data_IF_444023344737
#
_entry.id   IF_444023344737
#
_cell.length_a   1.000
_cell.length_b   1.000
_cell.length_c   1.000
_cell.angle_alpha   90.00
_cell.angle_beta   90.00
_cell.angle_gamma   90.00
#
_symmetry.space_group_name_H-M   'P 1'
#
loop_
_entity.id
_entity.type
_entity.pdbx_description
1 polymer ?
#
# COMPACT_ATOMS: atom_id res chain seq x y z
N UNK A 1 0.80 17.05 18.77
CA UNK A 1 0.08 15.94 18.43
C UNK A 1 1.16 14.67 18.18
N UNK A 2 2.53 14.91 17.91
CA UNK A 2 3.51 13.66 17.32
C UNK A 2 4.30 14.11 18.62
N UNK A 3 4.67 14.46 19.89
CA UNK A 3 5.35 14.03 20.90
C UNK A 3 4.16 13.48 21.78
N UNK A 4 2.85 13.68 21.93
CA UNK A 4 2.00 12.58 22.29
C UNK A 4 1.81 11.29 22.21
N UNK A 5 1.78 11.18 20.85
CA UNK A 5 1.73 9.85 19.82
C UNK A 5 3.84 9.23 20.26
N UNK A 6 4.80 9.93 19.91
CA UNK A 6 6.15 9.33 20.24
C UNK A 6 5.52 8.64 21.60
N UNK A 7 5.82 9.17 22.44
CA UNK A 7 5.33 8.87 24.04
C UNK A 7 4.46 7.83 24.13
N UNK A 8 3.49 8.21 23.63
CA UNK A 8 2.75 6.48 23.75
C UNK A 8 3.09 5.39 23.09
N UNK A 9 3.56 5.65 21.92
CA UNK A 9 3.93 4.24 21.05
C UNK A 9 5.09 3.82 21.88
N UNK A 10 6.07 4.71 22.44
CA UNK A 10 7.46 4.22 23.46
C UNK A 10 6.73 3.45 24.43
N UNK A 11 5.81 4.10 25.54
CA UNK A 11 5.33 3.37 26.76
C UNK A 11 4.73 2.06 26.50
N UNK A 12 3.38 2.21 25.22
CA UNK A 12 2.66 1.32 25.20
C UNK A 12 3.41 0.18 24.43
N UNK A 13 4.69 0.10 23.88
CA UNK A 13 5.29 -0.59 22.61
C UNK A 13 6.62 -1.07 23.35
N UNK A 14 6.76 -0.66 24.88
CA UNK A 14 8.25 -0.89 25.05
C UNK A 14 9.65 -0.41 24.37
N UNK A 15 9.38 0.41 23.38
CA UNK A 15 10.67 0.96 23.16
C UNK A 15 11.32 2.24 23.87
N UNK A 16 12.79 2.00 24.14
CA UNK A 16 13.72 2.70 25.08
C UNK A 16 13.08 4.13 24.85
N UNK A 17 13.32 4.54 25.65
CA UNK A 17 12.65 6.35 26.03
C UNK A 17 13.58 7.27 25.09
N UNK A 18 15.34 6.88 24.75
CA UNK A 18 15.96 7.52 23.98
C UNK A 18 15.43 7.22 22.59
N UNK A 19 14.72 6.26 21.80
CA UNK A 19 14.71 5.95 20.86
C UNK A 19 13.95 6.72 20.08
N UNK A 20 14.64 7.13 18.93
CA UNK A 20 13.78 8.34 17.79
C UNK A 20 12.68 7.35 17.03
N UNK A 21 11.47 7.84 17.04
CA UNK A 21 10.72 6.95 15.90
C UNK A 21 10.54 7.19 14.46
N UNK A 22 11.18 8.58 14.38
CA UNK A 22 10.87 9.49 13.51
C UNK A 22 9.01 9.74 12.50
N UNK A 23 8.69 10.52 13.41
CA UNK A 23 7.24 10.41 12.69
C UNK A 23 7.46 12.11 12.59
N UNK A 24 6.99 12.26 10.99
CA UNK A 24 7.42 13.26 10.49
C UNK A 24 6.33 13.99 10.59
N UNK A 25 4.72 13.09 10.54
CA UNK A 25 3.14 13.95 10.50
C UNK A 25 2.21 13.12 11.60
N UNK A 26 1.60 13.92 12.22
CA UNK A 26 0.84 13.21 12.86
C UNK A 26 -0.75 13.98 12.96
N UNK A 27 -1.82 13.54 12.49
CA UNK A 27 -3.32 13.88 12.78
C UNK A 27 -4.14 13.26 13.23
N UNK A 28 -5.46 14.42 12.95
CA UNK A 28 -6.82 12.84 13.14
C UNK A 28 -6.98 12.97 11.67
N UNK A 29 -7.70 11.77 11.38
CA UNK A 29 -8.56 11.61 10.15
C UNK A 29 -9.94 12.26 9.90
N UNK A 30 -9.78 12.64 8.80
CA UNK A 30 -10.44 14.12 8.27
C UNK A 30 -11.95 14.05 7.95
N UNK A 31 -12.39 12.94 8.95
CA UNK A 31 -14.09 12.63 9.43
C UNK A 31 -14.54 14.09 10.47
N UNK A 32 -15.90 13.49 10.34
CA UNK A 32 -16.60 14.30 11.13
C UNK A 32 -16.16 14.35 12.55
N UNK A 33 -15.98 15.50 13.61
CA UNK A 33 -15.75 15.29 14.94
C UNK A 33 -17.36 14.10 15.40
N UNK A 34 -16.85 13.56 16.36
CA UNK A 34 -18.49 13.09 16.73
C UNK A 34 -18.80 13.98 18.02
N UNK A 35 -19.85 14.06 17.47
CA UNK A 35 -21.29 15.15 18.78
C UNK A 35 -21.33 14.60 20.15
N UNK A 36 -21.24 13.25 20.35
CA UNK A 36 -21.00 12.79 21.41
C UNK A 36 -19.61 12.53 22.25
N UNK A 37 -19.13 13.38 23.65
CA UNK A 37 -18.14 13.01 24.21
C UNK A 37 -18.08 11.37 24.57
N UNK A 38 -18.52 10.22 24.60
CA UNK A 38 -18.75 9.06 24.45
C UNK A 38 -18.71 8.42 23.40
N UNK A 39 -18.43 8.93 22.09
CA UNK A 39 -18.36 8.44 20.84
C UNK A 39 -17.07 8.14 20.50
N UNK A 40 -16.58 7.30 20.10
CA UNK A 40 -15.07 6.20 19.74
C UNK A 40 -14.77 8.13 19.03
N UNK A 41 -13.62 8.55 19.65
CA UNK A 41 -12.20 9.40 19.15
C UNK A 41 -12.10 9.08 17.66
N UNK A 42 -11.74 9.91 16.57
CA UNK A 42 -11.11 9.63 15.50
C UNK A 42 -10.02 9.05 15.24
N UNK A 43 -9.47 8.13 14.40
CA UNK A 43 -8.52 7.55 14.45
C UNK A 43 -7.32 8.65 14.39
N UNK A 44 -5.82 8.39 14.10
CA UNK A 44 -4.79 9.23 14.18
C UNK A 44 -4.47 8.44 13.15
N UNK A 45 -3.80 9.30 11.90
CA UNK A 45 -3.01 8.95 10.73
C UNK A 45 -1.31 9.53 11.25
N UNK A 46 -0.72 8.51 10.88
CA UNK A 46 0.61 8.97 11.23
C UNK A 46 1.50 8.22 9.96
N UNK A 47 2.30 9.80 9.96
CA UNK A 47 3.66 9.27 8.76
C UNK A 47 4.79 8.91 9.64
N UNK A 48 5.33 8.18 8.98
CA UNK A 48 6.71 7.83 9.52
C UNK A 48 7.60 7.93 8.41
N UNK A 49 8.71 8.81 8.87
CA UNK A 49 9.95 9.05 7.91
C UNK A 49 10.88 7.38 7.08
N UNK A 50 10.88 6.89 8.11
CA UNK A 50 11.22 5.32 8.14
C UNK A 50 10.46 4.08 8.07
N UNK A 51 10.09 3.55 6.78
CA UNK A 51 9.34 2.22 6.34
C UNK A 51 10.06 1.36 7.56
N UNK A 52 11.33 1.17 7.76
CA UNK A 52 11.66 -0.24 9.04
C UNK A 52 11.01 0.46 10.33
N UNK A 53 10.77 1.50 10.57
CA UNK A 53 10.26 2.27 12.46
C UNK A 53 8.65 1.75 11.99
N UNK A 54 8.39 2.10 10.78
CA UNK A 54 6.23 2.23 10.54
C UNK A 54 6.46 0.58 11.03
N UNK A 55 6.61 -0.65 10.17
CA UNK A 55 6.64 -1.50 10.34
C UNK A 55 7.42 -2.48 11.70
N UNK A 56 8.43 -1.70 12.43
CA UNK A 56 8.66 -3.17 13.87
C UNK A 56 7.64 -2.10 14.56
N UNK A 57 7.24 -0.54 14.42
CA UNK A 57 5.83 -0.35 15.69
C UNK A 57 4.55 -1.22 15.34
N UNK A 58 4.35 -1.86 14.18
CA UNK A 58 2.65 -2.08 14.05
C UNK A 58 3.20 -3.86 13.95
N UNK A 59 4.25 -4.47 13.96
CA UNK A 59 4.80 -5.68 14.34
C UNK A 59 4.82 -5.91 16.06
N UNK A 60 5.32 -4.84 17.15
CA UNK A 60 5.05 -5.24 18.01
C UNK A 60 4.24 -5.19 18.64
N UNK A 61 3.02 -3.98 17.84
CA UNK A 61 1.84 -4.03 19.00
C UNK A 61 1.29 -5.09 17.94
N UNK A 62 0.92 -5.59 17.37
CA UNK A 62 0.50 -6.66 16.64
C UNK A 62 0.83 -8.17 17.49
N UNK A 63 2.40 -8.17 18.06
CA UNK A 63 2.77 -9.23 18.73
C UNK A 63 2.23 -9.27 20.70
N UNK A 64 2.39 -8.23 20.84
CA UNK A 64 1.38 -7.55 21.76
C UNK A 64 -0.04 -7.99 22.24
N UNK A 65 -0.80 -7.69 21.05
CA UNK A 65 -2.16 -7.93 20.89
C UNK A 65 -3.24 -6.57 21.44
N UNK A 66 -3.17 -6.37 23.05
CA UNK A 66 -2.98 -5.78 24.17
C UNK A 66 -2.22 -3.93 23.92
N UNK A 67 -3.02 -2.78 24.03
CA UNK A 67 -2.32 -1.85 23.91
C UNK A 67 -3.12 -0.68 24.41
N UNK A 68 -2.45 -0.08 25.62
CA UNK A 68 -3.81 0.17 26.40
C UNK A 68 -3.37 1.70 26.44
N UNK A 69 -4.07 3.15 26.39
CA UNK A 69 -3.77 4.35 26.45
C UNK A 69 -4.73 4.64 27.61
N UNK A 70 -4.94 5.34 28.69
CA UNK A 70 -5.58 5.33 29.91
C UNK A 70 -6.29 4.34 30.29
N UNK A 71 -6.34 3.37 30.36
CA UNK A 71 -7.03 2.10 30.61
C UNK A 71 -8.27 1.87 29.44
N UNK A 72 -8.29 2.45 27.94
CA UNK A 72 -8.42 2.27 26.64
C UNK A 72 -7.95 1.67 25.56
N UNK A 73 -8.42 0.27 25.12
CA UNK A 73 -7.41 -0.35 24.21
C UNK A 73 -7.67 0.41 22.82
N UNK A 74 -6.25 0.42 22.33
CA UNK A 74 -6.18 0.78 21.05
C UNK A 74 -5.40 0.18 19.96
N UNK A 75 -5.85 0.62 18.73
CA UNK A 75 -5.13 -0.82 17.28
C UNK A 75 -4.30 -0.04 17.04
N UNK A 76 -3.32 -0.58 16.27
CA UNK A 76 -2.60 0.14 15.22
C UNK A 76 -2.57 -0.92 14.18
N UNK A 77 -2.56 -0.07 13.15
CA UNK A 77 -3.30 -0.88 11.43
C UNK A 77 -2.39 -0.37 10.49
N UNK A 78 -2.27 -0.89 9.33
CA UNK A 78 -1.27 -0.27 8.21
C UNK A 78 -2.72 0.45 7.55
N UNK A 79 -2.08 2.15 7.22
CA UNK A 79 -2.89 2.74 6.35
C UNK A 79 -2.99 2.25 4.81
N UNK A 80 -3.91 1.50 4.27
CA UNK A 80 -3.95 1.17 2.67
C UNK A 80 -4.71 1.84 2.04
N UNK A 81 -4.52 2.15 0.37
CA UNK A 81 -5.13 2.79 -0.48
C UNK A 81 -5.99 2.09 -0.46
N UNK A 82 -7.84 2.77 -1.39
CA UNK A 82 -8.65 1.62 -1.19
C UNK A 82 -9.10 0.75 -1.99
N UNK A 83 -8.10 1.17 -2.96
CA UNK A 83 -7.65 0.25 -4.33
C UNK A 83 -7.09 -1.46 -3.55
N UNK A 84 -6.35 -1.38 -2.93
CA UNK A 84 -5.45 -2.37 -1.81
C UNK A 84 -6.31 -2.83 -0.99
N UNK A 85 -7.53 -2.14 -0.96
CA UNK A 85 -8.42 -2.74 0.51
C UNK A 85 -9.23 -3.68 -0.29
N UNK A 86 -9.74 -3.07 -1.69
CA UNK A 86 -10.89 -3.50 -2.14
C UNK A 86 -9.96 -4.97 -2.78
N UNK A 87 -8.59 -4.89 -3.31
CA UNK A 87 -8.71 -6.15 -3.73
C UNK A 87 -7.86 -7.47 -2.79
N UNK A 88 -7.99 -6.15 -1.54
CA UNK A 88 -7.87 -7.32 -0.62
C UNK A 88 -8.71 -8.32 0.42
N UNK A 89 -10.24 -7.32 -0.15
CA UNK A 89 -11.38 -7.85 -0.15
C UNK A 89 -12.20 -8.70 -0.92
N UNK A 90 -11.43 -8.99 -1.96
CA UNK A 90 -11.76 -9.67 -3.21
C UNK A 90 -11.32 -11.81 -2.62
N UNK A 91 -10.24 -11.57 -1.70
CA UNK A 91 -9.66 -13.09 -1.33
C UNK A 91 -10.49 -13.57 -0.15
N UNK A 92 -11.65 -12.59 0.11
CA UNK A 92 -12.82 -12.73 1.47
C UNK A 92 -13.28 -14.43 1.58
N UNK A 93 -13.95 -15.00 0.46
CA UNK A 93 -14.38 -16.33 0.48
C UNK A 93 -13.01 -17.28 0.13
N UNK A 94 -11.72 -17.09 -0.14
CA UNK A 94 -10.46 -17.87 0.29
C UNK A 94 -10.16 -17.90 1.28
N UNK A 95 -10.37 -16.85 2.12
CA UNK A 95 -9.95 -16.32 3.55
C UNK A 95 -10.93 -17.54 4.37
N UNK A 96 -11.69 -17.52 3.93
CA UNK A 96 -12.88 -18.19 4.88
C UNK A 96 -13.01 -19.88 4.96
N UNK A 97 -12.32 -20.32 3.99
CA UNK A 97 -11.92 -21.85 3.37
C UNK A 97 -10.47 -21.82 4.34
N UNK A 98 -9.76 -21.19 4.25
CA UNK A 98 -8.58 -21.64 4.44
C UNK A 98 -8.74 -21.07 6.07
N UNK A 99 -9.35 -20.49 6.59
CA UNK A 99 -9.87 -20.33 7.99
C UNK A 99 -10.65 -21.68 8.79
N UNK A 100 -11.55 -22.12 8.11
CA UNK A 100 -12.31 -23.41 8.29
C UNK A 100 -11.36 -24.50 8.62
N UNK A 101 -10.14 -24.97 7.27
CA UNK A 101 -9.37 -25.70 7.06
C UNK A 101 -8.44 -25.58 8.09
N UNK A 102 -7.96 -25.06 9.24
CA UNK A 102 -7.06 -23.97 9.91
C UNK A 102 -5.64 -23.77 9.16
N UNK A 103 -5.62 -23.67 7.83
CA UNK A 103 -4.45 -23.00 7.23
C UNK A 103 -4.14 -22.06 7.40
N UNK A 104 -2.37 -21.80 7.39
CA UNK A 104 -2.14 -20.48 7.76
C UNK A 104 -1.93 -19.84 6.32
N UNK A 105 -2.61 -18.38 6.56
CA UNK A 105 -2.12 -17.16 5.68
C UNK A 105 -1.51 -16.17 5.92
N UNK A 106 -1.42 -15.52 5.11
CA UNK A 106 -0.70 -14.18 4.98
C UNK A 106 -1.07 -13.36 3.28
N UNK A 107 -1.43 -11.96 4.35
CA UNK A 107 -1.66 -11.23 2.99
C UNK A 107 -0.61 -10.20 2.79
N UNK A 108 0.58 -10.47 1.99
CA UNK A 108 1.65 -9.21 2.07
C UNK A 108 1.06 -8.10 0.99
N UNK A 109 1.41 -6.88 1.20
CA UNK A 109 1.59 -5.77 0.00
C UNK A 109 1.84 -5.80 -0.65
N UNK A 110 1.35 -5.86 -2.00
CA UNK A 110 0.04 -4.98 -2.14
C UNK A 110 -1.43 -5.51 -1.62
N UNK A 111 -1.59 -6.72 -2.49
CA UNK A 111 -2.69 -7.41 -2.13
C UNK A 111 -2.78 -9.23 -2.68
N UNK A 112 -1.13 -9.56 -2.17
CA UNK A 112 -0.92 -10.93 -2.56
C UNK A 112 -1.36 -11.76 -1.54
N UNK A 113 -1.70 -12.90 -1.87
CA UNK A 113 -2.25 -13.95 -1.23
C UNK A 113 -0.90 -14.90 -0.80
N UNK A 114 -0.42 -14.97 0.33
CA UNK A 114 0.48 -16.52 1.00
C UNK A 114 -0.13 -17.37 1.61
N UNK A 115 -0.02 -18.57 1.23
CA UNK A 115 -0.77 -19.50 1.29
C UNK A 115 0.41 -20.59 2.08
N UNK A 116 0.83 -21.08 3.37
CA UNK A 116 1.09 -22.46 3.48
C UNK A 116 0.38 -23.30 3.73
N UNK A 117 0.47 -24.23 2.71
CA UNK A 117 -0.15 -25.62 2.58
C UNK A 117 0.92 -26.68 2.94
N UNK A 118 0.45 -27.53 3.27
CA UNK A 118 1.88 -28.75 3.31
C UNK A 118 2.27 -29.53 2.50
N UNK A 119 2.25 -29.02 0.98
CA UNK A 119 3.55 -29.01 0.21
C UNK A 119 4.16 -28.02 -0.01
N UNK A 120 3.99 -26.98 0.88
CA UNK A 120 4.90 -25.70 0.15
C UNK A 120 4.10 -24.64 0.94
N UNK A 121 4.41 -23.61 0.29
CA UNK A 121 4.31 -21.78 0.35
C UNK A 121 4.09 -21.67 -1.25
N UNK A 122 2.52 -21.38 -1.20
CA UNK A 122 2.18 -20.82 -2.56
C UNK A 122 1.87 -18.90 -2.29
N UNK A 123 2.30 -18.41 -3.63
CA UNK A 123 1.87 -17.42 -3.71
C UNK A 123 1.35 -16.85 -5.19
N UNK A 124 0.04 -16.44 -3.95
CA UNK A 124 -0.81 -15.77 -5.38
C UNK A 124 -1.04 -14.17 -5.74
N UNK A 125 -0.93 -13.87 -7.05
CA UNK A 125 -1.07 -12.47 -7.49
C UNK A 125 -2.70 -11.99 -7.68
N UNK A 126 -3.20 -12.95 -8.16
CA UNK A 126 -4.61 -12.84 -8.04
C UNK A 126 -5.67 -13.92 -7.22
N UNK A 127 -6.68 -13.19 -7.08
CA UNK A 127 -7.73 -13.95 -6.42
C UNK A 127 -8.32 -15.44 -7.34
N UNK A 128 -8.66 -15.12 -8.41
CA UNK A 128 -8.48 -15.90 -9.62
C UNK A 128 -7.93 -16.97 -9.34
N UNK A 129 -6.54 -17.14 -9.63
CA UNK A 129 -5.35 -17.43 -9.09
C UNK A 129 -5.41 -18.56 -7.72
N UNK A 130 -5.83 -17.78 -7.26
CA UNK A 130 -5.92 -18.40 -5.62
C UNK A 130 -7.07 -19.35 -5.99
N UNK A 131 -8.29 -19.00 -5.92
CA UNK A 131 -9.58 -19.74 -6.20
C UNK A 131 -9.01 -21.09 -7.41
N UNK A 132 -8.62 -20.80 -8.46
CA UNK A 132 -8.30 -21.45 -9.35
C UNK A 132 -7.77 -22.91 -8.61
N UNK A 133 -6.31 -22.78 -7.88
CA UNK A 133 -5.70 -23.78 -7.15
C UNK A 133 -6.46 -24.02 -6.22
N UNK A 134 -7.04 -23.48 -5.46
CA UNK A 134 -7.80 -23.86 -4.30
C UNK A 134 -8.84 -24.90 -4.85
N UNK A 135 -9.60 -25.08 -5.67
CA UNK A 135 -10.68 -25.91 -6.65
C UNK A 135 -9.70 -26.83 -6.91
N UNK A 136 -8.43 -26.83 -7.73
CA UNK A 136 -7.79 -27.93 -8.24
C UNK A 136 -7.28 -29.09 -6.78
N UNK A 137 -7.22 -27.87 -5.38
CA UNK A 137 -6.76 -29.16 -4.25
C UNK A 137 -8.10 -29.55 -3.85
N UNK A 138 -9.55 -29.59 -4.47
CA UNK A 138 -10.48 -30.12 -3.94
C UNK A 138 -11.26 -28.98 -2.35
N UNK A 139 -10.72 -27.75 -2.59
CA UNK A 139 -11.69 -26.81 -1.63
C UNK A 139 -12.48 -26.04 -2.34
N UNK A 140 -14.01 -26.19 -1.59
CA UNK A 140 -15.15 -25.42 -2.32
C UNK A 140 -14.76 -24.20 -2.02
N UNK A 141 -14.19 -23.28 -3.22
CA UNK A 141 -14.62 -22.43 -3.90
C UNK A 141 -15.38 -21.38 -4.39
N UNK A 142 -15.75 -20.54 -4.53
CA UNK A 142 -16.53 -20.05 -5.89
C UNK A 142 -15.02 -19.11 -6.53
N UNK A 143 -15.39 -19.40 -7.96
CA UNK A 143 -14.44 -18.62 -8.50
C UNK A 143 -14.69 -17.06 -8.61
N UNK A 144 -13.93 -16.37 -8.05
CA UNK A 144 -14.47 -14.54 -8.10
C UNK A 144 -13.39 -14.34 -9.82
N UNK A 145 -14.50 -14.03 -10.60
CA UNK A 145 -13.96 -13.12 -11.66
C UNK A 145 -13.31 -12.24 -11.53
N UNK A 146 -11.89 -11.83 -12.05
CA UNK A 146 -11.39 -10.44 -11.79
C UNK A 146 -12.23 -9.41 -12.59
N UNK A 147 -11.91 -8.63 -11.83
CA UNK A 147 -12.52 -6.74 -12.49
C UNK A 147 -11.50 -6.76 -13.50
N UNK A 148 -11.76 -7.68 -15.09
CA UNK A 148 -10.25 -7.58 -15.79
C UNK A 148 -10.18 -5.94 -16.68
N UNK A 149 -11.10 -5.07 -16.55
CA UNK A 149 -10.39 -3.79 -17.35
C UNK A 149 -10.24 -2.89 -16.66
N UNK A 150 -9.97 -2.17 -15.25
CA UNK A 150 -9.46 -1.40 -14.82
C UNK A 150 -8.07 -1.18 -14.89
N UNK A 151 -7.29 -1.86 -14.68
CA UNK A 151 -6.03 -1.74 -14.29
C UNK A 151 -5.25 -0.96 -15.97
N UNK A 152 -5.96 -2.07 -16.89
CA UNK A 152 -5.18 -2.04 -18.36
C UNK A 152 -6.28 -0.94 -19.40
N UNK A 153 -7.26 -0.18 -18.69
CA UNK A 153 -7.46 0.72 -18.85
C UNK A 153 -7.15 2.41 -18.40
N UNK A 154 -6.83 2.06 -16.96
CA UNK A 154 -5.98 3.29 -16.30
C UNK A 154 -4.49 3.28 -16.85
N UNK A 155 -4.03 2.32 -16.74
CA UNK A 155 -2.54 2.20 -17.53
C UNK A 155 -2.53 2.49 -19.15
N UNK A 156 -3.47 2.26 -19.83
CA UNK A 156 -4.00 2.91 -21.31
C UNK A 156 -4.32 4.90 -21.42
N UNK A 157 -5.28 5.05 -19.99
CA UNK A 157 -5.38 6.13 -19.83
C UNK A 157 -4.37 7.17 -19.49
N UNK A 158 -3.11 6.60 -18.40
CA UNK A 158 -1.81 7.16 -17.84
C UNK A 158 -0.83 7.22 -19.54
N UNK A 159 -1.14 6.31 -20.11
CA UNK A 159 -0.75 6.33 -21.73
C UNK A 159 -1.02 7.44 -22.58
N UNK A 160 -2.25 8.29 -22.40
CA UNK A 160 -2.65 9.24 -23.23
C UNK A 160 -2.31 10.46 -22.44
N UNK A 161 -1.75 10.65 -20.93
CA UNK A 161 -1.15 11.54 -20.27
C UNK A 161 -0.57 12.54 -21.19
N UNK A 162 -0.69 13.73 -21.84
CA UNK A 162 0.01 14.63 -22.32
C UNK A 162 0.13 15.54 -21.19
N UNK A 163 1.03 16.33 -21.19
CA UNK A 163 1.51 17.11 -19.99
C UNK A 163 1.03 18.49 -20.65
N UNK A 164 0.13 18.70 -20.32
CA UNK A 164 -0.94 20.08 -20.25
C UNK A 164 0.60 21.16 -19.79
N UNK A 165 0.94 21.74 -20.32
CA UNK A 165 1.84 23.03 -20.03
C UNK A 165 1.62 23.74 -21.32
N UNK A 166 1.05 25.09 -21.44
CA UNK A 166 1.65 26.09 -22.52
C UNK A 166 2.78 26.17 -22.41
N UNK A 167 3.42 25.49 -23.38
CA UNK A 167 5.33 26.27 -23.14
C UNK A 167 4.86 27.69 -23.89
N UNK A 168 5.81 28.53 -22.68
CA UNK A 168 5.36 29.87 -22.18
C UNK A 168 6.51 30.09 -23.56
N UNK A 169 6.15 30.77 -24.43
CA UNK A 169 6.62 31.68 -25.78
C UNK A 169 7.22 32.90 -24.69
N UNK A 170 8.85 32.42 -24.73
CA UNK A 170 9.54 34.07 -24.46
C UNK A 170 9.47 34.59 -26.19
N UNK A 171 8.59 35.24 -25.73
CA UNK A 171 8.72 36.44 -26.94
C UNK A 171 10.12 36.97 -27.35
N UNK A 172 10.85 37.06 -28.29
CA UNK A 172 12.03 36.95 -29.01
C UNK A 172 12.56 38.06 -28.43
N UNK A 173 13.75 38.37 -28.39
CA UNK A 173 14.97 38.88 -28.82
C UNK A 173 16.35 38.40 -28.85
N UNK A 174 16.84 37.80 -29.57
CA UNK A 174 18.11 37.81 -30.29
C UNK A 174 18.82 36.93 -30.92
N UNK A 175 19.00 36.89 -32.30
CA UNK A 175 20.19 36.05 -32.76
C UNK A 175 20.18 34.55 -32.82
N UNK A 176 19.95 34.11 -34.12
CA UNK A 176 20.51 32.78 -35.17
C UNK A 176 21.37 32.03 -34.47
N UNK A 177 21.46 30.88 -33.80
CA UNK A 177 22.77 30.11 -33.82
C UNK A 177 22.53 28.74 -33.06
N UNK A 178 22.32 27.69 -33.67
CA UNK A 178 22.15 26.17 -33.47
C UNK A 178 21.50 25.95 -32.44
N UNK A 179 20.86 24.83 -33.04
CA UNK A 179 19.58 24.21 -32.26
C UNK A 179 19.18 22.64 -32.98
N UNK A 180 20.54 21.71 -33.55
CA UNK A 180 20.35 20.36 -34.04
C UNK A 180 20.39 19.47 -33.07
N UNK A 181 20.80 19.96 -31.65
CA UNK A 181 21.60 18.72 -30.81
C UNK A 181 20.23 18.28 -29.75
N UNK A 182 19.60 18.81 -29.57
CA UNK A 182 18.63 18.66 -28.35
C UNK A 182 16.97 17.49 -28.43
N UNK A 183 17.34 17.83 -29.77
CA UNK A 183 16.18 16.96 -30.19
C UNK A 183 16.25 15.10 -30.39
N UNK A 184 17.56 14.70 -30.68
CA UNK A 184 17.81 13.71 -30.60
C UNK A 184 18.08 13.03 -29.00
N UNK A 185 18.87 14.11 -28.20
CA UNK A 185 18.63 13.72 -26.69
C UNK A 185 17.78 12.93 -26.19
N UNK A 186 16.83 13.41 -26.11
CA UNK A 186 15.62 13.02 -25.40
C UNK A 186 14.85 11.95 -26.14
N UNK A 187 14.81 11.38 -27.55
CA UNK A 187 14.08 10.53 -28.29
C UNK A 187 15.42 9.46 -27.62
N UNK A 188 16.32 9.44 -27.62
CA UNK A 188 17.39 8.64 -26.81
C UNK A 188 17.14 7.71 -25.23
N UNK A 189 16.53 8.91 -24.35
CA UNK A 189 16.34 8.40 -23.28
C UNK A 189 15.26 8.32 -23.31
N UNK A 190 13.84 7.85 -23.95
CA UNK A 190 12.77 7.63 -24.18
C UNK A 190 12.76 5.88 -24.41
N UNK A 191 13.52 5.78 -25.20
CA UNK A 191 13.96 4.29 -25.54
C UNK A 191 14.57 3.83 -24.84
N UNK A 192 15.82 4.00 -23.77
CA UNK A 192 16.15 3.65 -22.47
C UNK A 192 15.63 3.02 -21.90
N UNK A 193 14.46 4.04 -21.26
CA UNK A 193 13.79 3.58 -19.90
C UNK A 193 12.62 2.92 -20.31
N UNK A 194 12.13 2.66 -21.96
CA UNK A 194 10.95 1.42 -22.05
C UNK A 194 12.25 0.38 -22.37
N UNK A 195 13.32 -0.21 -22.13
CA UNK A 195 13.76 -1.27 -22.57
C UNK A 195 14.44 -1.79 -20.96
N UNK A 196 14.59 -0.77 -19.74
CA UNK A 196 15.25 -0.82 -18.50
C UNK A 196 13.65 -1.77 -17.75
N UNK A 197 12.57 -1.31 -18.06
CA UNK A 197 11.28 -1.47 -17.74
C UNK A 197 10.78 -3.37 -18.00
N UNK A 198 11.18 -3.81 -19.33
CA UNK A 198 11.35 -4.90 -19.76
C UNK A 198 12.13 -6.19 -19.14
N UNK A 199 13.24 -4.95 -18.96
CA UNK A 199 14.36 -5.97 -18.20
C UNK A 199 13.77 -6.52 -16.78
N UNK A 200 12.52 -5.73 -16.29
CA UNK A 200 12.59 -5.75 -14.73
C UNK A 200 11.33 -6.91 -15.01
N UNK A 201 10.53 -7.32 -15.46
CA UNK A 201 9.79 -8.11 -15.92
C UNK A 201 9.87 -9.52 -16.08
N UNK A 202 11.58 -9.77 -16.41
CA UNK A 202 12.04 -11.23 -16.35
C UNK A 202 12.67 -11.89 -14.93
#
# INVERSE_FOLDING_TARGET
MVDFLDNLLKSALAFPPDRELGIERAHRALVPKPNNPQAKPRSIVVKFGSYRTKEEVIRRAWQKKEVFCNDARFYVDHDFPPEVLKRRGEYAEAKKVLKEKRIKFQTPYPARMRVFYDDGTRLYQDTTEATRDMVSRGFSVSVVKSPTTTDQEEIALLSTWQMAGRRRERGGDRESGAADGCTQFKKTARSQYKEKLQKFRK
#
